data_IF_079322402411
#
_entry.id   IF_079322402411
#
_cell.length_a   1.000
_cell.length_b   1.000
_cell.length_c   1.000
_cell.angle_alpha   90.00
_cell.angle_beta   90.00
_cell.angle_gamma   90.00
#
_symmetry.space_group_name_H-M   'P 1'
#
loop_
_entity.id
_entity.type
_entity.pdbx_description
1 polymer ?
#
# COMPACT_ATOMS: atom_id res chain seq x y z
N UNK A 1 1.95 -62.59 20.76
CA UNK A 1 2.89 -61.79 21.34
C UNK A 1 2.69 -60.03 21.25
N UNK A 2 1.70 -59.58 21.60
CA UNK A 2 2.28 -58.34 22.72
C UNK A 2 3.62 -57.31 22.80
N UNK A 3 3.45 -56.38 22.90
CA UNK A 3 2.82 -55.62 23.70
C UNK A 3 2.79 -54.05 22.87
N UNK A 4 1.78 -53.18 22.87
CA UNK A 4 1.09 -52.32 24.22
C UNK A 4 1.69 -51.01 24.51
N UNK A 5 1.18 -50.10 25.06
CA UNK A 5 1.59 -48.81 25.81
C UNK A 5 2.09 -47.96 25.20
N UNK A 6 1.67 -46.30 24.62
CA UNK A 6 0.27 -45.56 25.41
C UNK A 6 0.80 -43.98 25.24
N UNK A 7 -0.01 -43.56 24.29
CA UNK A 7 -1.13 -42.38 25.13
C UNK A 7 -0.24 -41.08 25.16
N UNK A 8 -0.75 -40.26 24.55
CA UNK A 8 -0.93 -38.91 24.59
C UNK A 8 -2.00 -38.07 23.65
N UNK A 9 -3.39 -37.80 24.12
CA UNK A 9 -4.02 -36.85 23.29
C UNK A 9 -3.66 -35.59 24.26
N UNK A 10 -2.99 -34.33 22.96
CA UNK A 10 -2.61 -33.09 22.98
C UNK A 10 -4.00 -32.82 22.22
N UNK A 11 -5.15 -32.15 22.89
CA UNK A 11 -6.05 -30.74 22.67
C UNK A 11 -5.30 -29.96 22.55
N UNK A 12 -5.91 -29.25 21.60
CA UNK A 12 -5.71 -27.03 21.88
C UNK A 12 -4.28 -26.87 21.01
N UNK A 13 -4.09 -26.86 19.56
CA UNK A 13 -3.59 -25.86 18.79
C UNK A 13 -4.81 -24.49 18.57
N UNK A 14 -5.10 -23.64 19.03
CA UNK A 14 -6.01 -23.17 18.66
C UNK A 14 -4.99 -21.65 17.58
N UNK A 15 -5.84 -21.35 16.44
CA UNK A 15 -5.31 -20.74 15.75
C UNK A 15 -5.37 -19.64 16.21
N UNK A 16 -3.60 -18.85 15.79
CA UNK A 16 -3.04 -18.22 16.20
C UNK A 16 -3.68 -16.51 15.94
N UNK A 17 -4.14 -15.95 17.20
CA UNK A 17 -5.26 -15.00 17.37
C UNK A 17 -4.80 -13.98 16.41
N UNK A 18 -3.97 -13.51 16.33
CA UNK A 18 -3.22 -12.56 15.34
C UNK A 18 -3.68 -12.24 14.11
N UNK A 19 -4.21 -12.87 13.71
CA UNK A 19 -5.01 -12.79 11.79
C UNK A 19 -6.07 -12.72 12.01
N UNK A 20 -6.85 -12.82 12.75
CA UNK A 20 -8.21 -12.33 13.35
C UNK A 20 -9.05 -11.19 13.24
N UNK A 21 -7.70 -10.25 13.57
CA UNK A 21 -8.38 -8.37 14.35
C UNK A 21 -8.36 -7.51 13.40
N UNK A 22 -7.92 -7.71 11.77
CA UNK A 22 -8.08 -7.03 10.55
C UNK A 22 -9.47 -6.86 9.58
N UNK A 23 -10.10 -7.73 10.05
CA UNK A 23 -11.84 -7.90 9.23
C UNK A 23 -12.82 -6.64 9.92
N UNK A 24 -12.07 -5.56 9.84
CA UNK A 24 -13.02 -4.77 10.72
C UNK A 24 -14.10 -4.30 9.52
N UNK A 25 -15.66 -3.03 9.67
CA UNK A 25 -16.22 -3.05 8.91
C UNK A 25 -15.95 -2.69 7.78
N UNK A 26 -14.38 -1.85 7.36
CA UNK A 26 -14.04 -1.27 6.11
C UNK A 26 -14.29 -2.69 4.82
N UNK A 27 -13.77 -3.54 5.57
CA UNK A 27 -13.54 -4.81 4.38
C UNK A 27 -15.08 -4.94 3.71
N UNK A 28 -15.97 -5.02 4.84
CA UNK A 28 -17.62 -5.08 4.12
C UNK A 28 -17.69 -3.97 3.02
N UNK A 29 -17.44 -3.03 3.32
CA UNK A 29 -17.94 -1.63 3.00
C UNK A 29 -16.76 -1.61 1.47
N UNK A 30 -16.02 -1.75 1.72
CA UNK A 30 -15.20 -2.35 0.34
C UNK A 30 -15.61 -3.44 -0.75
N UNK A 31 -15.84 -4.22 -0.01
CA UNK A 31 -16.30 -5.14 -1.17
C UNK A 31 -17.66 -4.68 -1.34
N UNK A 32 -18.36 -3.84 -0.92
CA UNK A 32 -19.71 -3.83 -1.38
C UNK A 32 -20.14 -2.75 -3.02
N UNK A 33 -18.86 -2.22 -2.90
CA UNK A 33 -18.64 -0.92 -4.23
C UNK A 33 -18.61 -1.22 -5.66
N UNK A 34 -19.85 -1.29 -6.04
CA UNK A 34 -20.19 -1.92 -7.77
C UNK A 34 -19.04 -1.99 -8.20
N UNK A 35 -18.22 -0.95 -8.31
CA UNK A 35 -16.87 -0.56 -9.30
C UNK A 35 -15.92 -2.12 -9.11
N UNK A 36 -16.21 -2.87 -8.06
CA UNK A 36 -15.37 -4.00 -8.21
C UNK A 36 -15.86 -5.38 -8.32
N UNK A 37 -17.09 -5.13 -8.97
CA UNK A 37 -17.33 -6.65 -9.61
C UNK A 37 -16.14 -6.62 -10.83
N UNK A 38 -15.46 -7.94 -10.63
CA UNK A 38 -14.61 -8.75 -11.54
C UNK A 38 -13.41 -9.09 -11.74
N UNK A 39 -12.31 -8.07 -11.06
CA UNK A 39 -10.94 -7.96 -10.89
C UNK A 39 -10.53 -9.01 -9.93
N UNK A 40 -9.18 -9.31 -9.72
CA UNK A 40 -8.90 -10.65 -8.99
C UNK A 40 -8.89 -10.09 -7.15
N UNK A 41 -10.24 -9.50 -6.72
CA UNK A 41 -10.21 -8.36 -6.15
C UNK A 41 -10.09 -8.34 -4.95
N UNK A 42 -10.16 -9.55 -3.76
CA UNK A 42 -9.64 -9.55 -2.43
C UNK A 42 -8.14 -9.28 -2.14
N UNK A 43 -7.22 -9.75 -2.71
CA UNK A 43 -6.30 -9.18 -2.08
C UNK A 43 -5.89 -7.65 -2.49
N UNK A 44 -6.16 -7.18 -3.13
CA UNK A 44 -6.16 -6.00 -3.93
C UNK A 44 -7.03 -4.99 -3.26
N UNK A 45 -7.95 -4.87 -2.59
CA UNK A 45 -8.66 -3.93 -1.99
C UNK A 45 -8.21 -4.40 -0.59
N UNK A 46 -7.83 -5.62 -0.06
CA UNK A 46 -7.18 -5.94 1.19
C UNK A 46 -5.74 -5.13 1.35
N UNK A 47 -5.13 -5.28 0.37
CA UNK A 47 -4.07 -4.69 0.42
C UNK A 47 -4.03 -2.88 0.11
N UNK A 48 -4.80 -2.58 -0.68
CA UNK A 48 -5.24 -0.89 -0.88
C UNK A 48 -5.63 -0.32 0.80
N UNK A 49 -6.63 -1.12 1.46
CA UNK A 49 -6.97 -0.66 3.17
C UNK A 49 -5.53 -0.92 3.89
N UNK A 50 -4.55 -1.25 3.92
CA UNK A 50 -2.81 -0.89 4.60
C UNK A 50 -1.91 -0.54 3.99
N UNK A 51 -1.13 -0.08 4.66
CA UNK A 51 0.30 0.76 3.91
C UNK A 51 1.15 -0.12 2.98
N UNK A 52 0.55 0.88 1.56
CA UNK A 52 0.90 0.39 0.50
C UNK A 52 2.07 1.49 -0.65
N UNK A 53 3.01 0.53 -1.28
CA UNK A 53 3.60 1.30 -2.24
C UNK A 53 2.52 0.99 -3.29
N UNK A 54 2.13 2.20 -3.94
CA UNK A 54 2.18 2.31 -5.37
C UNK A 54 3.64 2.35 -6.50
N UNK A 55 3.79 1.09 -7.24
CA UNK A 55 4.88 1.35 -7.88
C UNK A 55 5.06 1.84 -9.50
N UNK A 56 6.22 2.39 -10.03
CA UNK A 56 5.72 3.03 -11.72
C UNK A 56 6.62 1.50 -12.34
N UNK A 57 6.66 1.85 -13.48
CA UNK A 57 7.34 0.59 -14.05
C UNK A 57 8.73 0.06 -14.21
N UNK A 58 9.36 1.60 -13.81
CA UNK A 58 11.28 1.11 -13.08
C UNK A 58 11.54 0.93 -12.30
N UNK A 59 10.28 0.81 -11.16
CA UNK A 59 10.17 0.36 -9.80
C UNK A 59 11.29 -1.35 -9.31
N UNK A 60 11.88 -1.81 -8.84
CA UNK A 60 12.78 -3.08 -8.41
C UNK A 60 11.20 -4.30 -7.89
N UNK A 61 10.39 -3.74 -8.37
CA UNK A 61 9.54 -4.88 -7.19
C UNK A 61 9.65 -5.59 -6.90
N UNK A 62 10.09 -7.03 -7.99
CA UNK A 62 10.30 -8.25 -7.64
C UNK A 62 11.34 -8.25 -6.55
N UNK A 63 12.38 -7.38 -6.74
CA UNK A 63 13.42 -7.95 -5.38
C UNK A 63 13.16 -7.02 -4.53
N UNK A 64 12.13 -6.43 -4.11
CA UNK A 64 11.82 -5.79 -2.76
C UNK A 64 10.80 -6.06 -2.07
N UNK A 65 9.78 -7.19 -3.22
CA UNK A 65 8.58 -8.21 -3.03
C UNK A 65 9.15 -9.57 -1.76
N UNK A 66 10.40 -9.80 -2.38
CA UNK A 66 11.73 -10.73 -1.81
C UNK A 66 11.46 -10.38 -0.45
N UNK A 67 11.79 -9.50 0.01
CA UNK A 67 12.03 -8.89 1.36
C UNK A 67 11.31 -9.22 2.35
N UNK A 68 9.52 -9.42 2.04
CA UNK A 68 8.43 -9.34 3.07
C UNK A 68 7.20 -9.33 2.45
N UNK A 69 6.96 -7.44 1.59
CA UNK A 69 5.50 -6.87 0.98
C UNK A 69 5.01 -7.87 0.36
N UNK A 70 3.66 -8.19 -0.12
CA UNK A 70 3.20 -8.86 -0.87
C UNK A 70 3.18 -7.78 -2.02
N UNK A 71 3.27 -8.78 -3.53
CA UNK A 71 3.47 -8.53 -4.63
C UNK A 71 1.88 -7.62 -5.14
N UNK A 72 1.75 -7.11 -5.82
CA UNK A 72 0.29 -7.21 -6.23
C UNK A 72 0.30 -6.44 -7.77
N UNK A 73 -0.09 -7.07 -8.97
CA UNK A 73 -0.06 -6.80 -10.57
C UNK A 73 -1.39 -5.55 -10.61
N UNK A 74 -1.01 -4.54 -10.98
CA UNK A 74 -1.97 -4.02 -11.75
C UNK A 74 -1.09 -3.29 -12.66
N UNK A 75 -0.50 -3.80 -13.78
CA UNK A 75 -0.06 -3.60 -15.15
C UNK A 75 -0.83 -2.78 -15.73
N UNK A 76 -2.04 -2.90 -16.18
CA UNK A 76 -2.98 -1.91 -16.81
C UNK A 76 -3.10 -0.63 -16.33
N UNK A 77 -2.94 -0.05 -15.35
CA UNK A 77 -3.30 0.96 -14.80
C UNK A 77 -2.65 2.13 -14.51
N UNK A 78 -2.88 3.14 -14.30
CA UNK A 78 -1.78 4.36 -13.84
C UNK A 78 -1.89 4.61 -12.67
N UNK A 79 -0.62 5.07 -11.96
CA UNK A 79 -1.09 5.43 -10.89
C UNK A 79 -1.13 6.58 -10.08
N UNK A 80 -2.03 7.72 -10.46
CA UNK A 80 -2.96 8.60 -10.70
C UNK A 80 -4.37 7.52 -10.54
N UNK A 81 -4.75 7.03 -11.38
CA UNK A 81 -6.57 6.09 -11.57
C UNK A 81 -6.59 5.30 -10.15
N UNK A 82 -5.10 4.62 -10.00
CA UNK A 82 -5.17 3.73 -8.59
C UNK A 82 -5.04 4.78 -7.13
N UNK A 83 -4.44 5.77 -7.05
CA UNK A 83 -4.44 6.70 -5.95
C UNK A 83 -5.74 7.39 -5.65
N UNK A 84 -6.30 7.78 -7.16
CA UNK A 84 -7.83 8.58 -7.13
C UNK A 84 -8.83 7.43 -6.20
N UNK A 85 -8.95 5.95 -6.44
CA UNK A 85 -9.39 5.31 -5.93
C UNK A 85 -9.03 4.86 -4.58
N UNK A 86 -7.99 4.61 -4.16
CA UNK A 86 -7.66 4.77 -2.73
C UNK A 86 -7.88 5.68 -2.26
N UNK A 87 -8.01 6.79 -2.32
CA UNK A 87 -7.78 8.26 -1.70
C UNK A 87 -9.33 7.88 -1.16
N UNK A 88 -10.26 7.34 -2.09
CA UNK A 88 -11.71 7.38 -1.66
C UNK A 88 -11.93 6.50 -0.75
N UNK A 89 -11.47 5.12 0.04
CA UNK A 89 -11.65 4.43 0.52
C UNK A 89 -10.86 4.20 1.77
N UNK A 90 -9.61 4.95 1.63
CA UNK A 90 -8.68 4.88 2.37
C UNK A 90 -8.30 6.21 3.05
N UNK A 91 -8.47 6.32 4.68
CA UNK A 91 -7.97 7.59 5.35
C UNK A 91 -7.04 7.93 5.27
N UNK A 92 -5.94 9.12 5.06
CA UNK A 92 -4.28 8.90 5.59
C UNK A 92 -3.95 9.74 6.93
N UNK A 93 -3.05 9.19 7.35
CA UNK A 93 -2.60 9.36 8.64
C UNK A 93 -2.52 11.07 9.33
N UNK A 94 -3.35 11.47 10.25
CA UNK A 94 -3.49 12.76 10.19
C UNK A 94 -2.07 13.31 11.20
N UNK A 95 -1.82 12.28 12.09
CA UNK A 95 -0.57 12.38 12.91
C UNK A 95 0.55 12.50 12.21
N UNK A 96 0.86 12.19 11.04
CA UNK A 96 2.37 12.32 10.58
C UNK A 96 2.73 14.02 10.28
N UNK A 97 3.88 14.00 9.66
CA UNK A 97 3.83 15.65 8.89
C UNK A 97 3.77 15.45 7.72
N UNK A 98 3.87 14.01 6.93
CA UNK A 98 3.23 13.44 5.62
C UNK A 98 3.00 12.56 5.95
N UNK A 99 1.19 11.95 5.14
CA UNK A 99 1.13 10.58 4.58
C UNK A 99 1.41 10.17 3.64
N UNK A 100 1.70 10.81 2.54
CA UNK A 100 1.70 10.87 1.24
C UNK A 100 3.64 10.68 0.93
N UNK A 101 4.09 10.32 0.14
CA UNK A 101 6.16 10.10 -0.01
C UNK A 101 6.35 9.60 -1.14
N UNK A 102 7.35 10.46 -2.03
CA UNK A 102 7.83 10.09 -3.29
C UNK A 102 8.94 9.97 -3.13
N UNK A 103 10.15 9.23 -3.87
CA UNK A 103 11.66 8.96 -4.13
C UNK A 103 11.83 10.43 -4.34
N UNK A 104 13.20 10.93 -3.91
CA UNK A 104 13.64 12.16 -4.49
C UNK A 104 14.85 11.98 -5.52
N UNK A 105 14.44 12.89 -6.56
CA UNK A 105 15.68 12.84 -8.00
C UNK A 105 16.91 12.82 -7.04
N UNK A 106 17.45 11.82 -7.35
CA UNK A 106 19.12 11.87 -7.74
C UNK A 106 19.96 12.74 -7.70
N UNK A 107 21.17 13.12 -7.52
CA UNK A 107 22.03 14.63 -7.40
C UNK A 107 22.18 14.94 -8.85
N UNK A 108 22.60 14.05 -9.70
CA UNK A 108 22.60 13.83 -11.39
C UNK A 108 21.28 14.36 -12.09
N UNK A 109 19.92 13.71 -12.14
CA UNK A 109 18.80 14.44 -12.38
C UNK A 109 18.83 15.63 -11.90
N UNK A 110 18.62 16.34 -10.91
CA UNK A 110 18.27 17.54 -10.33
C UNK A 110 19.37 18.16 -11.09
N UNK A 111 20.42 18.69 -11.13
CA UNK A 111 21.77 19.11 -11.83
C UNK A 111 20.93 19.10 -13.43
N UNK A 112 20.10 18.09 -13.99
CA UNK A 112 20.17 18.35 -15.83
C UNK A 112 18.57 18.81 -15.29
N UNK A 113 17.91 19.33 -14.63
CA UNK A 113 16.83 20.33 -14.19
C UNK A 113 15.92 18.99 -15.15
N UNK A 114 15.71 18.07 -14.45
CA UNK A 114 14.63 16.79 -14.67
C UNK A 114 13.36 17.04 -14.09
N UNK A 115 12.43 17.06 -14.95
CA UNK A 115 10.67 17.38 -14.24
C UNK A 115 10.10 16.27 -13.84
N UNK A 116 8.88 16.70 -12.90
CA UNK A 116 8.09 15.04 -12.05
C UNK A 116 7.13 15.69 -12.37
N UNK A 117 6.31 16.08 -13.63
CA UNK A 117 4.80 16.81 -13.49
C UNK A 117 3.66 15.55 -12.73
N UNK A 118 4.23 14.58 -12.38
CA UNK A 118 3.40 13.54 -12.08
C UNK A 118 3.03 13.80 -10.53
N UNK A 119 4.20 14.48 -9.92
CA UNK A 119 4.21 14.40 -8.19
C UNK A 119 2.82 15.96 -8.15
N UNK A 120 2.59 17.00 -9.15
CA UNK A 120 1.65 17.88 -9.23
C UNK A 120 0.88 17.30 -9.42
N UNK A 121 0.46 15.87 -9.77
CA UNK A 121 -0.85 15.23 -10.11
C UNK A 121 -1.37 14.52 -8.90
N UNK A 122 -0.24 14.28 -8.02
CA UNK A 122 -0.38 13.66 -6.69
C UNK A 122 -0.67 14.46 -5.80
N UNK A 123 -0.40 15.62 -5.56
CA UNK A 123 -1.23 16.93 -5.11
C UNK A 123 -2.13 17.19 -4.95
N UNK A 124 -2.45 17.65 -6.36
CA UNK A 124 -3.95 17.47 -6.59
C UNK A 124 -4.96 16.40 -5.91
N UNK A 125 -4.55 14.97 -6.10
CA UNK A 125 -6.05 14.17 -5.48
C UNK A 125 -5.55 14.26 -4.23
N UNK A 126 -4.69 14.10 -3.60
CA UNK A 126 -4.29 14.35 -2.39
C UNK A 126 -5.22 15.62 -1.70
N UNK A 127 -4.86 16.43 -2.29
CA UNK A 127 -5.59 18.07 -2.05
C UNK A 127 -6.93 17.72 -2.24
N UNK A 128 -7.83 16.93 -3.56
CA UNK A 128 -9.17 16.75 -3.32
C UNK A 128 -9.51 15.60 -1.89
N UNK A 129 -8.85 14.94 -1.23
CA UNK A 129 -9.34 14.04 -0.53
C UNK A 129 -8.93 14.53 0.59
N UNK A 130 -8.78 15.99 1.04
CA UNK A 130 -8.59 17.00 2.18
C UNK A 130 -7.25 17.07 2.65
N UNK A 131 -6.17 16.26 2.00
CA UNK A 131 -4.86 15.74 2.67
C UNK A 131 -4.32 17.46 2.25
N UNK A 132 -4.24 18.47 3.31
CA UNK A 132 -3.13 19.40 2.85
C UNK A 132 -1.84 19.43 2.97
N UNK A 133 -1.47 18.11 3.55
CA UNK A 133 0.18 18.15 3.82
C UNK A 133 1.04 18.12 2.29
N UNK A 134 1.96 18.92 2.45
CA UNK A 134 2.81 18.31 1.40
C UNK A 134 3.07 17.01 1.16
N UNK A 135 3.71 16.56 -0.29
CA UNK A 135 4.34 15.34 -0.79
C UNK A 135 5.68 15.43 0.09
N UNK A 136 6.19 14.46 0.83
CA UNK A 136 7.18 14.03 1.34
C UNK A 136 8.26 13.51 -0.05
N UNK A 137 9.54 14.31 -0.08
CA UNK A 137 10.56 13.10 -0.90
C UNK A 137 11.18 13.11 -0.12
N UNK A 138 11.52 11.83 -0.29
CA UNK A 138 12.71 10.17 0.35
C UNK A 138 13.81 10.31 -0.93
N UNK A 139 15.34 10.51 0.46
CA UNK A 139 16.11 9.84 -0.19
C UNK A 139 16.01 8.31 -1.28
N UNK A 140 16.83 8.19 -2.24
CA UNK A 140 15.72 6.58 -2.95
C UNK A 140 16.42 5.57 -2.44
N UNK A 141 17.37 5.57 -1.50
CA UNK A 141 17.61 3.86 -0.71
C UNK A 141 16.82 4.00 0.70
N UNK A 142 16.23 4.69 1.46
CA UNK A 142 15.38 5.01 2.41
C UNK A 142 13.67 4.94 1.89
N UNK A 143 13.67 5.69 0.54
CA UNK A 143 12.59 5.06 -0.25
C UNK A 143 12.21 3.05 -0.15
N UNK A 144 13.30 2.54 -0.74
CA UNK A 144 13.14 1.34 -0.68
C UNK A 144 13.39 0.42 0.36
N UNK A 145 14.15 1.32 1.82
CA UNK A 145 14.03 0.66 3.17
C UNK A 145 12.36 0.38 3.63
N UNK A 146 11.49 1.89 3.32
CA UNK A 146 10.55 1.75 3.61
C UNK A 146 9.76 1.35 2.87
N UNK A 147 9.94 0.76 1.34
CA UNK A 147 8.88 -0.01 0.70
C UNK A 147 9.41 -1.78 0.91
N UNK A 148 10.28 -2.25 1.66
CA UNK A 148 10.41 -3.60 2.01
C UNK A 148 9.19 -3.77 3.51
N UNK A 149 9.34 -2.78 4.07
CA UNK A 149 8.32 -3.00 5.20
C UNK A 149 7.23 -2.53 5.06
N UNK A 150 6.60 -2.07 3.97
CA UNK A 150 5.25 -1.90 3.18
C UNK A 150 4.46 -3.40 3.37
N UNK A 151 2.93 -3.19 3.86
CA UNK A 151 2.49 -3.93 3.54
C UNK A 151 2.25 -5.08 2.34
N UNK A 152 2.11 -4.34 1.39
CA UNK A 152 1.94 -4.97 0.16
C UNK A 152 3.21 -3.68 -1.16
N UNK A 153 3.30 -4.07 -2.26
CA UNK A 153 3.85 -3.07 -3.22
C UNK A 153 2.65 -3.80 -4.57
N UNK A 154 2.16 -2.34 -5.37
CA UNK A 154 1.35 -2.45 -6.34
C UNK A 154 2.03 -1.82 -7.36
N UNK A 155 2.82 -3.03 -8.07
CA UNK A 155 3.20 -3.15 -9.42
C UNK A 155 2.22 -2.40 -10.60
N UNK A 156 2.71 -1.31 -11.27
CA UNK A 156 1.73 -0.35 -12.10
C UNK A 156 2.26 -0.24 -13.31
N UNK A 157 1.29 -0.12 -14.49
CA UNK A 157 2.17 0.67 -15.63
C UNK A 157 2.26 1.75 -15.70
N UNK A 158 2.39 2.41 -14.92
CA UNK A 158 3.04 3.75 -15.03
C UNK A 158 4.74 4.20 -15.37
N UNK A 159 4.28 4.95 -16.62
CA UNK A 159 5.83 5.18 -17.53
C UNK A 159 6.17 6.59 -17.15
N UNK A 160 5.54 7.12 -15.84
CA UNK A 160 6.68 8.85 -15.84
C UNK A 160 7.66 8.50 -14.47
N UNK A 161 8.84 8.95 -14.75
CA UNK A 161 9.83 8.98 -14.05
C UNK A 161 9.60 9.75 -12.48
N UNK A 162 10.00 8.60 -11.37
CA UNK A 162 9.95 8.98 -10.40
C UNK A 162 8.40 8.84 -9.50
N UNK A 163 7.37 8.11 -10.38
CA UNK A 163 5.64 7.80 -9.89
C UNK A 163 6.03 7.10 -8.50
N UNK A 164 6.91 6.41 -8.21
CA UNK A 164 6.63 5.86 -6.79
C UNK A 164 6.41 6.62 -5.93
N UNK A 165 5.26 6.21 -4.93
CA UNK A 165 4.35 6.78 -3.91
C UNK A 165 3.88 5.71 -2.64
N UNK A 166 4.72 6.41 -1.93
CA UNK A 166 4.16 5.58 -0.63
C UNK A 166 3.36 6.30 -0.01
N UNK A 167 1.99 5.15 0.87
CA UNK A 167 0.93 5.95 1.30
C UNK A 167 0.83 5.70 2.71
N UNK A 168 0.99 6.27 3.62
CA UNK A 168 -0.03 5.68 5.07
C UNK A 168 -0.82 5.98 5.65
N UNK A 169 -1.61 4.95 5.91
CA UNK A 169 -3.18 4.67 5.96
C UNK A 169 -3.14 5.52 7.91
N UNK A 170 -4.21 6.13 7.80
CA UNK A 170 -4.68 6.95 9.28
C UNK A 170 -5.36 6.28 9.49
N UNK A 171 -5.89 6.66 11.36
CA UNK A 171 -7.49 5.93 11.67
C UNK A 171 -8.40 6.69 11.71
N UNK A 172 -9.78 5.86 11.23
CA UNK A 172 -10.57 6.55 11.58
C UNK A 172 -11.46 6.59 12.95
N UNK A 173 -11.90 7.70 12.98
CA UNK A 173 -12.36 8.23 14.33
C UNK A 173 -13.80 7.65 14.08
N UNK A 174 -14.23 7.04 14.80
CA UNK A 174 -15.48 6.22 14.97
C UNK A 174 -16.62 7.31 15.28
N UNK A 175 -16.48 8.85 14.84
CA UNK A 175 -17.14 9.95 15.61
C UNK A 175 -18.50 9.97 14.84
N UNK A 176 -18.38 9.87 13.24
CA UNK A 176 -19.74 10.40 12.72
C UNK A 176 -20.67 8.68 12.61
N UNK A 177 -21.08 8.36 13.30
CA UNK A 177 -22.95 7.93 13.41
C UNK A 177 -23.67 8.03 12.46
#
# INVERSE_FOLDING_TARGET
MCDKFTGSTLAGQEPNHSHQLLAGPWLQRAQDNEMYAGCPKKEFVQALVKLSVLADANFPTSSICQCGPVEIRADGLDIPQILEAVLKLLPLDTYVESPAAVMELVPSDKERGLQTPIWNHYESLLLKADCKKALMKIERFEFYERAKKAFAVVATGEMALYGNIILKKGTLDLDHS
#
